data_IF_486231360428
#
_entry.id   IF_486231360428
#
_cell.length_a   1.000
_cell.length_b   1.000
_cell.length_c   1.000
_cell.angle_alpha   90.00
_cell.angle_beta   90.00
_cell.angle_gamma   90.00
#
_symmetry.space_group_name_H-M   'P 1'
#
loop_
_entity.id
_entity.type
_entity.pdbx_description
1 polymer ?
#
# COMPACT_ATOMS: atom_id res chain seq x y z
N UNK A 1 -5.63 24.77 1.53
CA UNK A 1 -4.88 24.46 2.36
C UNK A 1 -5.12 23.93 3.66
N UNK A 2 -5.54 24.84 4.70
CA UNK A 2 -6.03 24.35 5.93
C UNK A 2 -7.08 23.26 5.59
N UNK A 3 -8.32 23.18 4.65
CA UNK A 3 -8.98 22.23 4.55
C UNK A 3 -8.66 21.15 3.42
N UNK A 4 -6.91 21.70 2.63
CA UNK A 4 -6.17 20.16 2.27
C UNK A 4 -5.88 19.39 3.17
N UNK A 5 -4.92 20.28 4.40
CA UNK A 5 -4.17 19.15 5.12
C UNK A 5 -5.14 18.56 6.06
N UNK A 6 -6.62 19.25 6.48
CA UNK A 6 -7.56 18.07 7.31
C UNK A 6 -7.78 17.15 6.82
N UNK A 7 -7.93 17.28 5.55
CA UNK A 7 -8.28 16.37 4.15
C UNK A 7 -7.75 15.37 3.96
N UNK A 8 -6.17 15.54 3.90
CA UNK A 8 -4.68 14.41 3.80
C UNK A 8 -4.59 14.02 4.84
N UNK A 9 -5.36 14.87 6.45
CA UNK A 9 -5.03 14.20 7.38
C UNK A 9 -6.06 13.38 7.79
N UNK A 10 -7.10 13.44 7.12
CA UNK A 10 -8.17 12.42 7.11
C UNK A 10 -7.85 11.34 5.77
N UNK A 11 -7.19 11.56 4.83
CA UNK A 11 -6.45 10.84 3.69
C UNK A 11 -5.09 10.14 4.63
N UNK A 12 -3.90 10.41 5.69
CA UNK A 12 -3.24 9.68 5.70
C UNK A 12 -3.78 9.08 6.93
N UNK A 13 -4.93 8.93 7.70
CA UNK A 13 -5.54 8.05 8.25
C UNK A 13 -6.36 7.47 7.53
N UNK A 14 -7.04 7.42 6.60
CA UNK A 14 -7.65 6.85 5.76
C UNK A 14 -6.82 6.01 4.65
N UNK A 15 -6.04 6.39 4.24
CA UNK A 15 -4.97 5.46 3.47
C UNK A 15 -4.00 4.54 4.41
N UNK A 16 -3.94 4.87 5.76
CA UNK A 16 -2.74 4.27 6.37
C UNK A 16 -4.24 2.78 7.19
N UNK A 17 -5.21 3.13 7.08
CA UNK A 17 -6.35 2.17 7.00
C UNK A 17 -6.93 1.50 5.97
N UNK A 18 -6.53 2.22 4.36
CA UNK A 18 -6.98 1.37 3.45
C UNK A 18 -6.06 0.94 2.73
N UNK A 19 -4.78 0.84 3.43
CA UNK A 19 -3.79 -0.08 2.54
C UNK A 19 -3.65 -1.18 3.49
N UNK A 20 -4.90 -2.18 3.87
CA UNK A 20 -5.14 -2.45 5.16
C UNK A 20 -6.05 -3.44 5.37
N UNK A 21 -5.89 -4.49 5.99
CA UNK A 21 -7.10 -5.34 6.74
C UNK A 21 -7.95 -6.38 6.30
N UNK A 22 -7.27 -8.18 6.41
CA UNK A 22 -8.44 -9.33 5.80
C UNK A 22 -7.95 -10.37 6.59
N UNK A 23 -9.14 -11.05 7.94
CA UNK A 23 -8.76 -12.00 8.65
C UNK A 23 -9.50 -13.56 8.95
N UNK A 24 -9.76 -13.91 9.77
CA UNK A 24 -10.99 -14.21 11.27
C UNK A 24 -10.32 -15.12 12.39
N UNK A 25 -11.22 -15.02 13.33
CA UNK A 25 -10.63 -15.65 15.08
C UNK A 25 -10.59 -16.77 15.33
N UNK A 26 -10.04 -16.86 16.48
CA UNK A 26 -10.21 -18.04 17.56
C UNK A 26 -9.45 -17.94 18.63
N UNK A 27 -10.31 -17.13 19.83
CA UNK A 27 -9.25 -17.11 21.15
C UNK A 27 -8.68 -17.94 22.05
N UNK A 28 -8.02 -17.36 23.11
CA UNK A 28 -7.59 -17.98 24.26
C UNK A 28 -7.07 -16.89 25.09
N UNK A 29 -8.00 -17.05 26.36
CA UNK A 29 -7.56 -15.78 27.48
C UNK A 29 -6.69 -16.28 28.31
N UNK A 30 -5.18 -16.62 27.73
CA UNK A 30 -4.12 -17.55 28.26
C UNK A 30 -2.76 -16.63 28.88
N UNK A 31 -3.18 -15.38 29.38
CA UNK A 31 -1.97 -14.74 29.82
C UNK A 31 -1.24 -13.91 28.58
N UNK A 32 -0.42 -13.24 28.72
CA UNK A 32 -0.05 -12.17 27.59
C UNK A 32 1.38 -13.01 26.72
N UNK A 33 0.74 -13.64 25.36
CA UNK A 33 1.97 -14.55 24.98
C UNK A 33 3.13 -13.34 24.71
N UNK A 34 3.93 -13.70 24.63
CA UNK A 34 5.63 -13.37 23.90
C UNK A 34 5.11 -13.08 22.64
N UNK A 35 5.63 -11.60 22.19
CA UNK A 35 5.09 -11.60 20.51
C UNK A 35 6.53 -12.72 19.84
N UNK A 36 5.38 -13.49 18.70
CA UNK A 36 6.04 -14.05 18.23
C UNK A 36 5.85 -13.83 16.27
N UNK A 37 7.00 -14.54 15.75
CA UNK A 37 7.02 -14.10 14.08
C UNK A 37 8.07 -15.00 13.80
N UNK A 38 7.83 -15.49 12.15
CA UNK A 38 8.68 -16.12 11.73
C UNK A 38 9.46 -15.00 10.95
N UNK A 39 8.78 -14.57 10.58
CA UNK A 39 9.94 -12.76 9.91
C UNK A 39 10.40 -12.10 11.03
N UNK A 40 11.83 -12.47 11.74
CA UNK A 40 12.41 -11.49 12.32
C UNK A 40 13.89 -11.26 11.37
N UNK A 41 14.14 -9.98 11.67
CA UNK A 41 15.14 -9.53 11.29
C UNK A 41 15.55 -8.29 9.88
N UNK A 42 16.68 -7.82 9.55
CA UNK A 42 16.82 -6.61 8.47
C UNK A 42 16.74 -7.76 7.50
N UNK A 43 15.84 -6.96 6.27
CA UNK A 43 15.61 -7.19 4.89
C UNK A 43 16.03 -5.61 3.61
N UNK A 44 16.29 -6.14 3.00
CA UNK A 44 16.55 -4.97 1.77
C UNK A 44 15.84 -4.80 0.53
N UNK A 45 14.79 -4.34 -0.04
CA UNK A 45 14.27 -4.27 -1.24
C UNK A 45 15.26 -5.04 -2.26
N UNK A 46 14.81 -6.39 -2.96
CA UNK A 46 15.56 -6.96 -3.58
C UNK A 46 14.86 -7.03 -5.45
N UNK A 47 15.85 -6.89 -5.85
CA UNK A 47 14.38 -7.19 -7.91
C UNK A 47 14.20 -8.37 -7.89
N UNK A 48 12.84 -8.20 -8.69
CA UNK A 48 12.48 -9.81 -9.35
C UNK A 48 12.76 -9.29 -11.13
N UNK A 49 13.78 -10.10 -11.74
CA UNK A 49 14.00 -9.76 -12.88
C UNK A 49 12.60 -10.42 -13.93
N UNK A 50 12.36 -9.98 -14.72
CA UNK A 50 10.27 -10.20 -15.31
C UNK A 50 10.81 -9.50 -16.58
N UNK A 51 9.84 -9.55 -17.82
CA UNK A 51 9.86 -8.80 -18.79
C UNK A 51 8.15 -8.69 -18.38
N UNK A 52 7.69 -7.34 -19.17
CA UNK A 52 6.32 -6.74 -18.59
C UNK A 52 6.08 -6.42 -20.66
N UNK A 53 4.87 -7.36 -20.88
CA UNK A 53 4.52 -6.88 -22.32
C UNK A 53 4.37 -5.49 -22.65
N UNK A 54 4.34 -4.93 -23.81
CA UNK A 54 4.38 -3.50 -24.46
C UNK A 54 5.08 -2.42 -23.39
N UNK A 55 5.83 -2.91 -22.26
CA UNK A 55 6.49 -2.07 -21.64
C UNK A 55 7.92 -1.97 -21.16
N UNK A 56 8.25 -3.17 -21.29
CA UNK A 56 9.57 -3.66 -21.45
C UNK A 56 10.13 -5.25 -21.85
N UNK A 57 10.37 -4.82 -22.96
CA UNK A 57 10.77 -6.11 -23.82
C UNK A 57 12.00 -6.86 -23.24
N UNK A 58 13.02 -6.72 -22.81
CA UNK A 58 14.03 -7.08 -22.04
C UNK A 58 13.52 -7.55 -20.55
N UNK A 59 14.53 -8.60 -20.17
CA UNK A 59 14.14 -9.12 -19.19
C UNK A 59 14.88 -8.15 -18.23
N UNK A 60 14.18 -7.10 -17.03
CA UNK A 60 14.12 -6.20 -16.57
C UNK A 60 14.38 -6.11 -14.55
N UNK A 61 14.66 -5.53 -14.11
CA UNK A 61 14.62 -5.94 -12.05
C UNK A 61 13.72 -4.77 -12.20
N UNK A 62 12.85 -5.41 -11.23
CA UNK A 62 11.60 -4.48 -10.77
C UNK A 62 11.52 -4.87 -8.81
N UNK A 63 11.64 -3.51 -8.45
CA UNK A 63 11.90 -4.16 -6.93
C UNK A 63 10.45 -4.07 -6.48
N UNK A 64 8.96 -3.54 -7.40
CA UNK A 64 7.75 -3.55 -6.95
C UNK A 64 7.30 -4.10 -8.02
N UNK A 65 6.01 -5.18 -7.50
CA UNK A 65 5.15 -5.79 -8.51
C UNK A 65 3.73 -5.51 -8.67
N UNK A 66 3.22 -5.34 -9.60
CA UNK A 66 1.58 -4.72 -9.99
C UNK A 66 1.59 -6.17 -10.98
N UNK A 67 0.93 -7.58 -10.74
CA UNK A 67 1.14 -8.59 -11.96
C UNK A 67 -0.24 -8.79 -12.07
N UNK A 68 -1.00 -8.03 -13.19
CA UNK A 68 -2.34 -8.44 -13.17
C UNK A 68 -2.25 -9.94 -14.08
N UNK A 69 -3.02 -10.61 -13.90
CA UNK A 69 -3.79 -11.84 -14.73
C UNK A 69 -5.27 -12.08 -15.54
N UNK A 70 -5.32 -10.76 -16.71
CA UNK A 70 -6.31 -10.72 -17.51
C UNK A 70 -7.67 -11.85 -17.71
N UNK A 71 -8.43 -11.44 -17.68
CA UNK A 71 -9.70 -12.57 -17.60
C UNK A 71 -9.76 -12.89 -19.04
N UNK A 72 -10.09 -11.75 -20.22
CA UNK A 72 -9.39 -11.78 -21.48
C UNK A 72 -7.83 -10.95 -22.19
N UNK A 73 -6.96 -11.84 -22.39
CA UNK A 73 -5.55 -11.45 -22.89
C UNK A 73 -5.85 -10.87 -24.00
N UNK A 74 -6.25 -11.72 -24.76
CA UNK A 74 -6.87 -10.76 -26.49
C UNK A 74 -7.54 -9.52 -26.30
N UNK A 75 -8.14 -9.47 -25.27
CA UNK A 75 -9.07 -7.91 -25.47
C UNK A 75 -8.99 -7.25 -24.12
N UNK A 76 -7.72 -7.20 -23.95
CA UNK A 76 -7.59 -6.17 -22.46
C UNK A 76 -7.96 -4.60 -22.84
N UNK A 77 -8.69 -4.32 -21.50
CA UNK A 77 -9.66 -2.94 -21.72
C UNK A 77 -8.58 -1.64 -21.96
N UNK A 78 -8.38 -0.65 -22.46
CA UNK A 78 -7.78 0.41 -22.57
C UNK A 78 -8.45 1.48 -22.14
N UNK A 79 -7.78 3.00 -22.01
CA UNK A 79 -8.16 4.09 -21.47
C UNK A 79 -7.91 4.66 -23.06
N UNK A 80 -8.71 5.69 -22.90
CA UNK A 80 -8.35 6.75 -23.83
C UNK A 80 -7.61 8.16 -23.61
N UNK A 81 -6.16 8.21 -23.99
CA UNK A 81 -5.49 9.80 -23.27
C UNK A 81 -6.02 10.50 -24.22
N UNK A 82 -6.64 10.63 -25.40
CA UNK A 82 -6.58 11.41 -26.57
C UNK A 82 -6.93 13.04 -26.02
N UNK A 83 -7.97 13.00 -24.93
CA UNK A 83 -8.19 14.35 -24.34
C UNK A 83 -7.08 14.84 -23.38
N UNK A 84 -6.38 14.45 -23.27
CA UNK A 84 -5.07 14.91 -22.42
C UNK A 84 -3.85 15.03 -23.01
N UNK A 85 -3.70 14.59 -24.32
CA UNK A 85 -2.85 14.82 -25.26
C UNK A 85 -3.82 15.76 -26.21
N UNK A 86 -4.75 16.62 -26.12
CA UNK A 86 -5.37 17.28 -26.84
C UNK A 86 -6.00 16.99 -28.49
N UNK A 87 -5.99 15.82 -28.28
CA UNK A 87 -6.25 14.87 -29.57
C UNK A 87 -7.51 14.01 -30.03
N UNK A 88 -8.04 13.96 -30.90
CA UNK A 88 -9.91 13.49 -31.33
C UNK A 88 -9.85 12.42 -30.67
N UNK A 89 -10.93 12.16 -29.69
CA UNK A 89 -11.27 11.07 -28.92
C UNK A 89 -11.13 9.60 -30.10
N UNK A 90 -10.77 9.04 -29.01
CA UNK A 90 -10.70 7.34 -30.14
C UNK A 90 -9.12 7.20 -30.39
N UNK A 91 -8.32 8.45 -30.42
CA UNK A 91 -7.46 8.40 -31.33
C UNK A 91 -6.15 7.78 -30.75
N UNK A 92 -5.89 8.37 -29.46
CA UNK A 92 -4.64 7.13 -28.48
C UNK A 92 -5.75 6.59 -27.24
N UNK A 93 -5.85 5.27 -27.49
CA UNK A 93 -5.94 4.20 -26.64
C UNK A 93 -4.86 3.65 -25.91
N UNK A 94 -4.48 3.93 -24.87
CA UNK A 94 -3.44 3.30 -24.42
C UNK A 94 -4.10 1.76 -23.71
N UNK A 95 -3.84 0.74 -23.72
CA UNK A 95 -3.78 -0.29 -23.22
C UNK A 95 -3.62 -0.44 -21.65
N UNK A 96 -4.41 -1.46 -20.55
CA UNK A 96 -4.21 -1.40 -19.19
C UNK A 96 -2.63 -2.37 -19.03
N UNK A 97 -2.73 -3.15 -19.58
CA UNK A 97 -1.23 -3.61 -19.46
C UNK A 97 0.14 -3.03 -19.47
N UNK A 98 0.13 -2.15 -20.36
CA UNK A 98 1.02 -1.08 -20.73
C UNK A 98 0.63 0.30 -19.11
N UNK A 99 -0.43 0.65 -18.89
CA UNK A 99 -0.89 1.74 -17.46
C UNK A 99 -0.25 0.89 -16.58
N UNK A 100 -0.48 -0.71 -16.19
CA UNK A 100 0.51 -1.06 -15.04
C UNK A 100 1.45 -1.23 -15.42
N UNK A 101 2.46 -2.10 -16.40
CA UNK A 101 3.41 -2.12 -16.42
C UNK A 101 4.23 -0.35 -16.02
N UNK A 102 3.70 0.80 -16.66
CA UNK A 102 4.66 2.12 -16.14
C UNK A 102 4.11 2.60 -14.71
N UNK A 103 3.03 1.83 -13.97
CA UNK A 103 2.95 1.71 -12.86
C UNK A 103 4.22 1.22 -12.22
N UNK A 104 4.45 -0.08 -12.09
CA UNK A 104 5.45 -0.88 -11.95
C UNK A 104 6.75 -0.14 -12.17
N UNK A 105 6.90 0.43 -13.12
CA UNK A 105 8.35 0.82 -13.70
C UNK A 105 8.78 2.06 -12.58
N UNK A 106 7.76 2.98 -12.25
CA UNK A 106 7.62 3.88 -11.12
C UNK A 106 7.71 3.62 -9.96
N UNK A 107 7.01 2.80 -9.12
CA UNK A 107 7.19 2.21 -7.92
C UNK A 107 8.19 1.56 -7.79
N UNK A 108 8.58 0.75 -8.56
CA UNK A 108 10.02 0.24 -8.53
C UNK A 108 11.05 1.35 -8.49
N UNK A 109 11.11 1.66 -9.41
CA UNK A 109 12.20 3.57 -9.25
C UNK A 109 12.41 3.93 -7.53
N UNK A 110 10.93 4.26 -7.18
CA UNK A 110 10.77 4.47 -5.96
C UNK A 110 10.88 3.52 -5.11
N UNK A 111 11.15 2.55 -4.74
CA UNK A 111 11.66 1.74 -3.91
C UNK A 111 12.77 1.48 -3.95
N UNK A 112 13.64 1.42 -5.66
CA UNK A 112 14.99 0.81 -5.56
C UNK A 112 15.98 2.03 -5.02
N UNK A 113 15.63 3.38 -4.99
CA UNK A 113 15.77 5.12 -4.78
C UNK A 113 15.76 4.89 -3.62
N UNK A 114 14.60 4.73 -2.74
CA UNK A 114 13.91 5.39 -1.52
C UNK A 114 14.26 4.35 -0.33
N UNK A 115 14.12 3.44 -0.81
CA UNK A 115 13.60 1.93 0.65
C UNK A 115 15.25 1.25 1.06
N UNK A 116 16.00 1.89 1.48
CA UNK A 116 17.54 0.68 1.92
C UNK A 116 17.23 -0.77 2.89
N UNK A 117 16.29 -0.15 3.43
CA UNK A 117 16.12 -1.68 4.42
C UNK A 117 14.46 -1.54 5.35
N UNK A 118 14.05 -2.96 5.89
CA UNK A 118 13.19 -2.86 6.69
C UNK A 118 13.42 -3.90 7.52
N UNK A 119 13.45 -3.36 9.13
CA UNK A 119 13.69 -3.95 10.09
C UNK A 119 12.57 -4.79 11.05
N UNK A 120 12.60 -5.71 11.41
CA UNK A 120 11.69 -6.52 11.84
C UNK A 120 12.35 -6.66 13.48
N UNK A 121 11.67 -6.72 14.52
CA UNK A 121 12.23 -7.10 15.24
C UNK A 121 11.92 -7.78 16.19
N UNK A 122 12.28 -8.75 17.22
CA UNK A 122 11.69 -9.70 18.01
C UNK A 122 11.05 -9.11 19.39
N UNK A 123 10.55 -7.39 19.61
CA UNK A 123 9.51 -7.61 20.23
C UNK A 123 8.21 -6.78 19.83
N UNK A 124 8.13 -7.03 18.19
CA UNK A 124 6.85 -6.44 17.34
C UNK A 124 6.64 -5.18 17.24
N UNK A 125 8.40 -4.34 17.62
CA UNK A 125 8.09 -3.55 16.58
C UNK A 125 8.97 -3.44 15.51
N UNK A 126 8.35 -2.74 14.41
CA UNK A 126 9.06 -2.73 13.04
C UNK A 126 10.15 -1.02 12.81
N UNK A 127 10.55 -1.28 11.85
CA UNK A 127 11.60 0.07 11.56
C UNK A 127 12.24 0.67 9.93
N UNK A 128 12.16 1.18 8.97
CA UNK A 128 12.40 1.74 7.96
C UNK A 128 13.73 2.49 7.89
N UNK A 129 14.53 1.91 7.07
CA UNK A 129 15.78 2.86 6.61
C UNK A 129 15.76 3.79 5.23
N UNK A 130 15.26 4.96 4.83
CA UNK A 130 14.88 5.26 3.46
C UNK A 130 15.81 6.30 3.77
N UNK A 131 15.79 7.23 2.07
CA UNK A 131 16.37 8.36 1.39
C UNK A 131 15.08 9.00 1.30
N UNK A 132 14.21 10.46 1.89
CA UNK A 132 13.23 10.78 1.51
C UNK A 132 13.10 11.58 0.09
N UNK A 133 11.72 10.77 -0.76
CA UNK A 133 11.70 11.52 -2.11
C UNK A 133 10.91 13.05 -2.19
N UNK A 134 11.90 13.50 -3.11
CA UNK A 134 11.70 14.66 -3.30
C UNK A 134 11.06 15.14 -4.26
N UNK A 135 9.55 15.85 -3.28
CA UNK A 135 8.80 16.28 -4.85
C UNK A 135 8.59 17.67 -4.85
N UNK A 136 8.94 17.91 -5.86
CA UNK A 136 8.66 19.30 -6.23
C UNK A 136 6.98 19.92 -6.32
N UNK A 137 6.82 21.15 -7.19
CA UNK A 137 5.77 21.49 -7.40
C UNK A 137 4.80 20.77 -8.50
N UNK A 138 5.90 20.14 -9.64
CA UNK A 138 5.14 19.10 -10.42
C UNK A 138 5.73 17.53 -9.61
N UNK A 139 4.48 17.62 -8.64
CA UNK A 139 4.47 16.27 -8.47
C UNK A 139 4.44 15.00 -9.39
N UNK A 140 3.66 14.55 -10.60
CA UNK A 140 4.35 13.59 -11.28
C UNK A 140 5.59 13.81 -12.04
N UNK A 141 6.04 14.85 -12.73
CA UNK A 141 7.33 14.72 -13.13
C UNK A 141 7.96 14.60 -12.16
N UNK A 142 7.96 14.30 -10.42
CA UNK A 142 8.83 13.73 -9.55
C UNK A 142 8.66 12.63 -9.13
N UNK A 143 7.39 11.77 -9.52
CA UNK A 143 7.43 10.39 -9.43
C UNK A 143 7.79 9.98 -10.51
N UNK A 144 7.88 10.33 -12.18
CA UNK A 144 8.57 9.97 -13.02
C UNK A 144 9.81 9.98 -13.13
N UNK A 145 10.60 10.62 -12.85
CA UNK A 145 12.21 10.92 -12.42
C UNK A 145 12.52 11.29 -10.73
N UNK A 146 12.33 9.81 -10.33
CA UNK A 146 12.31 10.30 -8.35
C UNK A 146 13.46 10.72 -8.03
N UNK A 147 13.45 11.63 -7.58
CA UNK A 147 15.28 12.10 -6.71
C UNK A 147 15.21 11.79 -5.40
N UNK A 148 16.13 11.75 -4.40
CA UNK A 148 16.38 11.34 -3.68
C UNK A 148 17.07 12.18 -2.75
N UNK A 149 16.63 12.44 -1.06
CA UNK A 149 18.08 13.18 -0.33
C UNK A 149 18.86 12.36 -0.28
N UNK A 150 20.45 12.79 -0.21
CA UNK A 150 21.46 12.11 0.36
C UNK A 150 21.78 11.22 1.23
N UNK A 151 21.02 11.76 2.81
CA UNK A 151 20.61 11.58 4.05
C UNK A 151 19.69 10.24 3.87
N UNK A 152 20.01 9.12 4.68
CA UNK A 152 19.59 8.16 5.32
C UNK A 152 18.69 8.60 6.51
N UNK A 153 17.29 8.51 6.41
CA UNK A 153 16.62 8.50 7.82
C UNK A 153 16.01 7.57 8.08
N UNK A 154 15.36 7.63 9.35
CA UNK A 154 15.30 6.44 10.04
C UNK A 154 13.35 6.23 10.33
N UNK A 155 13.00 5.43 10.45
CA UNK A 155 11.24 4.86 10.78
C UNK A 155 11.39 3.96 11.97
N UNK A 156 11.14 4.24 13.25
CA UNK A 156 10.75 5.37 14.17
C UNK A 156 11.94 6.24 13.98
N UNK A 157 11.84 7.54 13.44
CA UNK A 157 13.04 8.52 13.82
C UNK A 157 12.05 9.33 15.62
N UNK A 158 13.28 10.44 15.76
CA UNK A 158 12.76 11.08 17.28
C UNK A 158 11.48 11.91 16.80
N UNK A 159 11.34 12.88 15.36
CA UNK A 159 10.35 13.33 15.20
C UNK A 159 9.26 12.48 14.83
N UNK A 160 9.12 11.59 14.84
CA UNK A 160 8.12 10.30 13.97
C UNK A 160 7.28 9.70 15.52
N UNK A 161 8.51 9.57 16.71
CA UNK A 161 8.19 9.23 17.97
C UNK A 161 7.40 10.17 18.86
N UNK A 162 7.41 11.97 18.32
CA UNK A 162 6.33 12.60 19.02
C UNK A 162 4.96 12.40 18.23
N UNK A 163 4.83 11.95 16.97
CA UNK A 163 3.46 11.68 16.55
C UNK A 163 2.75 10.44 17.20
N UNK A 164 3.97 9.70 17.01
CA UNK A 164 3.73 7.58 17.00
C UNK A 164 3.98 7.38 18.66
N UNK A 165 3.44 7.45 19.53
CA UNK A 165 4.13 6.64 20.77
C UNK A 165 4.23 5.34 20.76
N UNK A 166 5.11 5.08 21.33
CA UNK A 166 5.96 3.21 21.72
C UNK A 166 4.65 2.41 21.38
N UNK A 167 4.14 1.41 20.80
CA UNK A 167 3.45 0.61 21.02
C UNK A 167 2.04 0.55 20.20
N UNK A 168 2.37 2.12 19.51
CA UNK A 168 0.92 3.02 18.23
C UNK A 168 0.91 1.91 16.83
N UNK A 169 2.08 1.38 16.77
CA UNK A 169 2.04 0.39 15.49
C UNK A 169 3.20 -0.84 16.09
N UNK A 170 2.45 -1.74 15.38
CA UNK A 170 3.49 -3.22 15.55
C UNK A 170 3.30 -3.75 14.53
N UNK A 171 3.71 -5.48 14.63
CA UNK A 171 3.48 -6.26 13.70
C UNK A 171 3.33 -7.80 14.91
N UNK A 172 2.84 -8.75 13.74
CA UNK A 172 3.19 -10.52 14.08
C UNK A 172 3.30 -11.10 12.80
N UNK A 173 3.19 -12.30 12.71
CA UNK A 173 3.03 -13.46 11.91
C UNK A 173 2.17 -14.51 12.10
N UNK A 174 1.26 -14.77 11.38
CA UNK A 174 0.11 -15.92 12.13
C UNK A 174 -0.02 -16.19 10.68
N UNK A 175 -0.07 -17.94 10.66
CA UNK A 175 -0.98 -18.72 9.31
C UNK A 175 -0.61 -17.88 7.95
N UNK A 176 0.62 -18.10 7.90
CA UNK A 176 1.14 -17.45 6.66
C UNK A 176 1.39 -16.00 6.15
N UNK A 177 0.70 -15.23 7.02
CA UNK A 177 0.32 -13.95 7.17
C UNK A 177 0.65 -13.02 7.80
N UNK A 178 0.93 -12.25 7.24
CA UNK A 178 2.06 -11.16 8.10
C UNK A 178 1.35 -9.33 8.26
N UNK A 179 1.19 -9.66 9.80
CA UNK A 179 0.06 -8.74 10.41
C UNK A 179 0.77 -7.50 10.59
N UNK A 180 0.31 -6.02 10.37
CA UNK A 180 0.42 -5.16 10.80
C UNK A 180 -0.40 -4.72 11.84
N UNK A 181 0.18 -3.85 12.94
CA UNK A 181 -0.83 -3.46 13.98
C UNK A 181 -1.26 -2.20 13.76
N UNK A 182 -2.00 -1.62 14.63
CA UNK A 182 -2.39 -0.40 15.09
C UNK A 182 -3.21 -0.19 16.42
N UNK A 183 -2.88 0.43 17.38
CA UNK A 183 -3.42 0.47 18.88
C UNK A 183 -4.51 1.06 18.65
N UNK A 184 -5.46 0.41 19.58
CA UNK A 184 -6.80 1.29 19.39
C UNK A 184 -6.62 2.36 20.68
N UNK A 185 -5.71 2.23 21.84
CA UNK A 185 -5.24 3.24 22.66
C UNK A 185 -4.83 4.24 21.80
N UNK A 186 -3.85 4.20 21.03
CA UNK A 186 -3.01 5.15 20.00
C UNK A 186 -4.69 6.05 19.46
N UNK A 187 -5.47 4.98 18.51
CA UNK A 187 -6.51 5.68 17.54
C UNK A 187 -7.82 6.74 18.47
N UNK A 188 -7.56 5.97 19.77
CA UNK A 188 -8.98 7.25 21.06
C UNK A 188 -8.06 8.26 20.91
N UNK A 189 -6.26 8.45 21.66
CA UNK A 189 -5.77 9.83 21.26
C UNK A 189 -6.37 10.20 20.46
N UNK A 190 -5.93 10.14 19.27
CA UNK A 190 -6.00 10.80 17.96
C UNK A 190 -7.73 11.02 17.76
N UNK A 191 -8.58 10.48 18.02
CA UNK A 191 -9.98 10.81 18.06
C UNK A 191 -10.14 12.13 18.92
N UNK A 192 -9.81 12.03 20.32
CA UNK A 192 -9.98 12.77 20.88
C UNK A 192 -9.28 14.45 20.89
N UNK A 193 -8.38 14.14 19.77
CA UNK A 193 -7.68 15.34 19.34
C UNK A 193 -8.14 15.81 18.28
N UNK A 194 -8.66 15.12 17.55
CA UNK A 194 -9.18 15.39 15.95
C UNK A 194 -10.58 15.75 16.08
N UNK A 195 -11.44 16.28 15.39
CA UNK A 195 -12.29 17.43 14.79
C UNK A 195 -13.32 15.26 14.35
N UNK A 196 -12.88 14.48 14.25
CA UNK A 196 -13.45 13.51 13.87
C UNK A 196 -14.04 12.42 14.55
N UNK A 197 -14.26 12.30 15.99
CA UNK A 197 -14.62 11.83 17.11
C UNK A 197 -13.67 10.30 17.48
N UNK A 198 -14.28 9.61 17.92
CA UNK A 198 -13.76 8.33 18.01
C UNK A 198 -13.73 7.64 16.57
N UNK A 199 -12.36 7.74 16.28
CA UNK A 199 -11.73 6.55 15.57
C UNK A 199 -12.37 4.96 15.33
N UNK A 200 -12.63 4.49 16.83
CA UNK A 200 -12.65 3.45 16.88
C UNK A 200 -13.94 2.78 16.54
N UNK A 201 -14.75 3.39 17.11
CA UNK A 201 -15.97 3.35 16.82
C UNK A 201 -16.48 3.61 15.25
N UNK A 202 -15.68 4.81 14.81
CA UNK A 202 -15.94 4.75 13.01
C UNK A 202 -15.52 3.20 12.30
N UNK A 203 -14.33 2.85 13.07
CA UNK A 203 -13.36 1.72 12.08
C UNK A 203 -14.39 0.39 11.90
N UNK A 204 -14.76 0.55 13.88
CA UNK A 204 -15.59 -0.80 13.76
C UNK A 204 -17.19 -0.92 12.96
N UNK A 205 -17.60 0.18 12.87
CA UNK A 205 -18.86 0.50 11.90
C UNK A 205 -18.45 0.48 10.09
N UNK A 206 -17.20 0.60 9.94
CA UNK A 206 -16.38 0.08 8.34
C UNK A 206 -16.32 -1.14 8.62
N UNK A 207 -15.97 -2.23 9.25
CA UNK A 207 -15.74 -3.44 9.30
C UNK A 207 -17.52 -4.27 9.36
N UNK A 208 -18.15 -3.47 9.89
CA UNK A 208 -19.55 -4.56 10.20
C UNK A 208 -20.33 -3.87 8.88
N UNK A 209 -20.01 -2.92 7.95
CA UNK A 209 -21.02 -2.51 7.10
C UNK A 209 -20.33 -3.19 5.68
N UNK A 210 -18.83 -3.25 5.64
CA UNK A 210 -18.17 -3.76 4.31
C UNK A 210 -17.75 -5.57 4.75
N UNK A 211 -17.67 -5.78 5.76
CA UNK A 211 -17.01 -7.39 5.97
C UNK A 211 -15.85 -6.85 5.13
N UNK A 212 -15.09 -5.99 5.47
CA UNK A 212 -13.94 -6.19 5.68
C UNK A 212 -13.43 -7.16 6.60
N UNK A 213 -12.06 -8.07 6.46
CA UNK A 213 -11.89 -9.39 7.40
C UNK A 213 -10.64 -8.42 8.71
N UNK A 214 -10.93 -7.16 9.05
CA UNK A 214 -10.26 -6.63 9.91
C UNK A 214 -10.07 -7.07 11.34
N UNK A 215 -9.04 -8.07 11.40
CA UNK A 215 -8.69 -8.43 13.00
C UNK A 215 -9.13 -7.31 13.99
N UNK A 216 -9.86 -7.40 14.98
CA UNK A 216 -10.34 -5.95 16.03
C UNK A 216 -10.40 -6.64 17.49
N UNK A 217 -8.76 -6.73 18.08
CA UNK A 217 -9.10 -7.37 19.46
C UNK A 217 -9.50 -5.93 20.29
N UNK A 218 -9.37 -6.26 21.55
CA UNK A 218 -9.49 -5.25 22.56
C UNK A 218 -8.19 -4.05 22.80
N UNK A 219 -7.04 -4.80 22.18
CA UNK A 219 -5.78 -3.59 21.82
C UNK A 219 -5.68 -2.89 20.70
N UNK A 220 -5.84 -3.68 19.88
CA UNK A 220 -5.63 -3.36 18.25
C UNK A 220 -6.11 -3.72 17.25
N UNK A 221 -6.38 -2.72 15.79
CA UNK A 221 -6.33 -3.64 14.61
C UNK A 221 -5.52 -4.25 14.02
N UNK A 222 -5.34 -5.19 13.48
CA UNK A 222 -4.43 -5.96 12.63
C UNK A 222 -4.62 -6.36 11.16
N UNK A 223 -3.56 -5.55 10.31
CA UNK A 223 -3.86 -5.78 9.07
C UNK A 223 -2.94 -7.30 8.22
N UNK A 224 -3.36 -8.19 8.14
CA UNK A 224 -3.21 -8.94 6.77
C UNK A 224 -2.39 -8.59 5.77
N UNK A 225 -1.13 -9.40 5.47
CA UNK A 225 -0.45 -8.79 3.82
C UNK A 225 -0.51 -10.31 4.42
N UNK A 226 -0.26 -10.92 2.67
CA UNK A 226 0.62 -12.38 2.34
C UNK A 226 1.77 -12.50 1.95
N UNK A 227 2.56 -13.47 3.16
CA UNK A 227 3.74 -13.07 2.72
C UNK A 227 4.00 -15.12 2.12
N UNK A 228 4.96 -14.79 1.25
CA UNK A 228 5.71 -16.20 0.53
C UNK A 228 7.39 -16.09 1.07
N UNK A 229 8.16 -16.71 1.39
CA UNK A 229 9.48 -17.16 1.50
C UNK A 229 9.78 -17.89 0.28
N UNK A 230 10.72 -17.92 -1.01
CA UNK A 230 11.35 -18.97 -1.91
C UNK A 230 13.02 -18.45 -2.16
N UNK A 231 13.70 -18.88 -2.38
CA UNK A 231 14.92 -18.67 -2.77
C UNK A 231 15.92 -17.58 -1.49
N UNK A 232 15.38 -17.20 -0.59
CA UNK A 232 15.61 -16.04 0.50
C UNK A 232 15.26 -14.90 0.16
N UNK A 233 14.28 -15.06 -0.69
CA UNK A 233 13.57 -13.69 -1.21
C UNK A 233 12.28 -14.03 -0.19
N UNK A 234 11.96 -12.92 0.86
CA UNK A 234 10.60 -13.04 1.26
C UNK A 234 9.73 -11.43 0.71
N UNK A 235 8.94 -11.94 -0.13
CA UNK A 235 7.88 -11.50 -1.24
C UNK A 235 6.37 -11.01 0.23
N UNK A 236 6.14 -9.86 0.05
CA UNK A 236 5.12 -9.44 1.42
C UNK A 236 4.30 -8.58 0.20
N UNK A 237 2.71 -9.19 0.16
CA UNK A 237 2.37 -8.74 -1.05
C UNK A 237 0.53 -9.09 -0.19
N UNK A 238 -0.75 -7.90 -1.42
CA UNK A 238 -2.20 -8.24 -1.20
C UNK A 238 -2.49 -9.14 -2.81
N UNK A 239 -2.89 -9.96 -2.61
CA UNK A 239 -3.88 -10.19 -3.89
C UNK A 239 -5.06 -9.46 -4.15
N UNK A 240 -5.55 -10.00 -5.52
CA UNK A 240 -7.26 -9.33 -6.20
C UNK A 240 -8.54 -9.65 -5.20
N UNK A 241 -8.07 -11.38 -4.64
CA UNK A 241 -9.34 -11.95 -3.29
C UNK A 241 -9.36 -10.72 -2.09
N UNK A 242 -7.43 -10.44 -1.74
CA UNK A 242 -7.55 -9.15 -0.10
C UNK A 242 -7.93 -7.65 -0.72
N UNK A 243 -7.89 -7.31 -1.99
CA UNK A 243 -8.23 -5.82 -2.35
C UNK A 243 -10.11 -6.12 -2.72
N UNK A 244 -10.46 -6.56 -3.33
CA UNK A 244 -11.74 -6.74 -3.76
C UNK A 244 -13.04 -6.41 -2.57
N UNK A 245 -12.97 -6.36 -1.29
CA UNK A 245 -13.90 -6.20 -0.51
C UNK A 245 -13.75 -4.65 -0.34
N UNK A 246 -12.60 -4.27 0.05
CA UNK A 246 -12.17 -2.53 -0.12
C UNK A 246 -12.47 -1.89 -1.33
N UNK A 247 -13.19 -2.39 -2.42
CA UNK A 247 -13.52 -1.86 -3.49
C UNK A 247 -14.51 -0.52 -3.08
N UNK A 248 -15.34 -0.51 -2.85
CA UNK A 248 -16.28 0.62 -2.25
C UNK A 248 -15.80 1.55 -1.71
N UNK A 249 -15.15 1.17 -0.67
CA UNK A 249 -14.27 2.36 0.32
C UNK A 249 -13.30 2.66 -0.68
N UNK A 250 -12.63 2.17 -1.45
CA UNK A 250 -11.52 2.51 -2.36
C UNK A 250 -12.26 3.61 -3.12
N UNK A 251 -13.74 3.51 -3.28
CA UNK A 251 -14.47 4.15 -4.90
C UNK A 251 -14.97 5.46 -3.71
N UNK A 252 -15.20 5.26 -3.02
CA UNK A 252 -15.45 7.06 -1.70
C UNK A 252 -14.05 7.48 -1.50
N UNK A 253 -13.14 6.77 -1.28
CA UNK A 253 -11.60 7.75 -0.98
C UNK A 253 -11.28 8.26 -2.47
N UNK A 254 -11.41 7.64 -3.95
CA UNK A 254 -11.24 8.18 -4.94
C UNK A 254 -12.15 9.19 -5.29
N UNK A 255 -13.12 9.64 -5.24
CA UNK A 255 -14.66 10.19 -4.94
C UNK A 255 -14.32 11.38 -4.08
N UNK A 256 -13.80 11.31 -3.14
CA UNK A 256 -12.74 12.08 -1.96
C UNK A 256 -11.63 12.96 -2.74
N UNK A 257 -10.83 12.68 -3.33
CA UNK A 257 -9.76 12.75 -4.13
C UNK A 257 -10.01 13.71 -5.13
N UNK A 258 -11.04 13.10 -5.77
CA UNK A 258 -11.45 13.94 -6.97
C UNK A 258 -10.00 14.05 -8.05
N UNK A 259 -9.97 14.87 -8.79
CA UNK A 259 -9.21 15.19 -10.35
C UNK A 259 -7.41 15.19 -9.60
N UNK A 260 -7.16 15.87 -7.98
CA UNK A 260 -6.04 15.75 -7.39
C UNK A 260 -5.31 14.48 -7.46
N UNK A 261 -6.16 13.26 -7.60
CA UNK A 261 -5.55 11.87 -7.59
C UNK A 261 -6.04 11.37 -9.39
N UNK A 262 -5.19 11.87 -10.14
CA UNK A 262 -5.27 11.43 -11.31
C UNK A 262 -3.03 11.44 -11.96
N UNK A 263 -3.40 10.06 -12.54
CA UNK A 263 -1.84 9.74 -13.77
C UNK A 263 -2.46 9.94 -14.60
N UNK A 264 -1.68 11.16 -15.40
CA UNK A 264 -1.83 11.72 -16.66
C UNK A 264 -3.04 11.85 -17.53
N UNK A 265 -3.84 12.71 -16.45
CA UNK A 265 -5.22 13.17 -16.46
C UNK A 265 -6.19 11.51 -16.23
N UNK A 266 -6.02 10.43 -16.26
CA UNK A 266 -6.88 9.41 -16.02
C UNK A 266 -6.88 9.08 -14.14
N UNK A 267 -8.69 9.23 -13.99
CA UNK A 267 -8.23 8.81 -12.33
C UNK A 267 -8.16 7.52 -11.99
N UNK A 268 -7.16 7.76 -10.87
CA UNK A 268 -6.91 6.77 -10.23
C UNK A 268 -7.67 4.97 -9.97
N UNK A 269 -9.11 5.82 -9.37
CA UNK A 269 -10.41 5.03 -9.18
C UNK A 269 -10.66 4.59 -10.22
N UNK A 270 -10.16 5.18 -11.65
CA UNK A 270 -11.01 3.93 -12.64
C UNK A 270 -10.07 3.25 -13.34
N UNK A 271 -8.92 3.61 -13.13
CA UNK A 271 -7.37 2.33 -13.07
C UNK A 271 -8.01 1.26 -12.22
N UNK A 272 -8.06 1.74 -11.01
CA UNK A 272 -8.39 0.47 -10.08
C UNK A 272 -9.27 -0.48 -9.99
N UNK A 273 -10.52 0.20 -10.76
CA UNK A 273 -11.88 -0.53 -10.86
C UNK A 273 -11.64 -1.22 -12.36
N UNK A 274 -11.30 -0.33 -13.34
CA UNK A 274 -10.85 -1.89 -14.68
C UNK A 274 -10.02 -2.84 -14.41
N UNK A 275 -8.88 -2.35 -13.92
CA UNK A 275 -7.86 -3.39 -13.20
C UNK A 275 -9.00 -4.76 -12.61
N UNK A 276 -9.36 -4.67 -11.55
CA UNK A 276 -9.92 -5.69 -10.49
C UNK A 276 -11.27 -5.82 -11.27
N UNK A 277 -12.04 -5.05 -12.20
CA UNK A 277 -13.16 -5.78 -12.86
C UNK A 277 -12.85 -7.02 -14.06
N UNK A 278 -11.57 -6.78 -14.85
CA UNK A 278 -11.05 -7.04 -16.02
C UNK A 278 -9.55 -8.23 -15.68
N UNK A 279 -9.85 -8.59 -14.60
CA UNK A 279 -8.73 -8.96 -13.89
C UNK A 279 -8.89 -10.65 -13.24
N UNK A 280 -8.32 -11.83 -13.22
CA UNK A 280 -9.02 -13.22 -12.83
C UNK A 280 -8.23 -13.15 -11.21
N UNK A 281 -6.95 -12.97 -11.62
CA UNK A 281 -5.64 -12.92 -10.52
C UNK A 281 -5.20 -11.28 -10.40
N UNK A 282 -4.66 -10.53 -9.55
CA UNK A 282 -3.76 -9.79 -9.05
C UNK A 282 -3.16 -9.74 -7.90
N UNK A 283 -1.77 -9.59 -8.28
CA UNK A 283 -0.92 -9.26 -7.01
C UNK A 283 0.14 -7.79 -7.22
N UNK A 284 0.02 -7.74 -5.80
CA UNK A 284 0.77 -6.19 -5.76
C UNK A 284 1.12 -6.67 -4.61
N UNK A 285 3.29 -6.42 -4.95
CA UNK A 285 3.93 -6.87 -4.03
C UNK A 285 5.65 -6.09 -3.87
N UNK A 286 5.71 -6.15 -2.80
CA UNK A 286 7.42 -5.86 -2.33
C UNK A 286 7.75 -7.35 -1.95
N UNK A 287 9.40 -7.37 -2.84
CA UNK A 287 10.66 -8.85 -2.75
C UNK A 287 11.54 -8.04 -1.61
N UNK A 288 11.71 -8.42 -0.69
CA UNK A 288 12.43 -8.04 0.25
C UNK A 288 13.32 -8.97 0.72
N UNK A 289 14.72 -9.17 0.54
CA UNK A 289 16.05 -10.04 0.67
C UNK A 289 16.31 -9.71 2.05
N UNK A 290 16.47 -11.22 2.58
CA UNK A 290 17.03 -10.83 4.15
C UNK A 290 18.38 -10.47 4.16
N UNK A 291 19.06 -9.60 4.96
CA UNK A 291 20.35 -9.70 5.19
C UNK A 291 21.19 -10.53 6.35
#
# INVERSE_FOLDING_TARGET
MKKIFTRAAMLLAVVAMASAFTACDDGDDGGKKKFESELIGSYQPTPVTLTIPDVVEEPSPFYFLLLPTWTDPDNIPGIDLSESMGMPAGSWIMPMNTICGLIQAMASNIVKGGLVQVDLKDDGSFGARYHGLIIGDDVISSIMDPKFTPEISSFPSAETAELLPEGALGYYTKDSHFYFTISKAFLKQVGETSEMGDLTSIIDGLLAAYKLDIVSTDEYYAIPLKYSVKDGVTKLYVDRAMIMPFLPLLEELFKLLGDEASFMGISLGDIVTTVLNNTTELEIALPLQRL
#
